data_IF_684684837370
#
_entry.id   IF_684684837370
#
_cell.length_a   1.000
_cell.length_b   1.000
_cell.length_c   1.000
_cell.angle_alpha   90.00
_cell.angle_beta   90.00
_cell.angle_gamma   90.00
#
_symmetry.space_group_name_H-M   'P 1'
#
loop_
_entity.id
_entity.type
_entity.pdbx_description
1 polymer ?
#
# COMPACT_ATOMS: atom_id res chain seq x y z
N UNK A 1 35.39 9.54 0.88
CA UNK A 1 34.75 9.23 1.63
C UNK A 1 35.02 8.02 2.79
N UNK A 2 35.62 7.58 3.60
CA UNK A 2 36.42 6.51 4.22
C UNK A 2 34.93 5.18 4.47
N UNK A 3 35.15 4.55 4.41
CA UNK A 3 34.31 3.21 5.18
C UNK A 3 34.31 3.31 6.40
N UNK A 4 35.30 3.79 7.28
CA UNK A 4 34.97 3.74 8.65
C UNK A 4 33.99 4.51 9.00
N UNK A 5 33.49 5.89 8.75
CA UNK A 5 32.42 7.11 9.17
C UNK A 5 31.33 6.56 9.24
N UNK A 6 31.04 5.77 7.40
CA UNK A 6 29.88 5.37 7.46
C UNK A 6 29.00 4.09 8.42
N UNK A 7 29.94 3.12 9.08
CA UNK A 7 30.13 2.33 9.97
C UNK A 7 29.56 2.59 11.65
N UNK A 8 30.57 3.97 11.47
CA UNK A 8 30.11 4.87 12.99
C UNK A 8 29.08 5.33 12.89
N UNK A 9 28.02 6.05 12.02
CA UNK A 9 27.34 6.76 11.65
C UNK A 9 25.86 5.71 11.95
N UNK A 10 26.18 4.11 11.11
CA UNK A 10 25.23 3.46 11.27
C UNK A 10 24.92 2.73 12.57
N UNK A 11 26.01 2.57 13.37
CA UNK A 11 25.88 2.14 14.91
C UNK A 11 25.38 3.17 15.26
N UNK A 12 25.47 4.73 15.66
CA UNK A 12 24.96 5.44 16.25
C UNK A 12 23.62 5.77 15.94
N UNK A 13 22.96 5.38 14.86
CA UNK A 13 21.43 5.82 14.56
C UNK A 13 20.50 4.33 15.09
N UNK A 14 21.38 2.69 14.49
CA UNK A 14 20.83 1.61 15.29
C UNK A 14 20.96 1.89 17.01
N UNK A 15 21.54 2.25 17.76
CA UNK A 15 21.54 2.57 18.99
C UNK A 15 20.66 3.41 19.26
N UNK A 16 19.98 4.81 18.71
CA UNK A 16 19.26 5.88 18.73
C UNK A 16 17.83 4.46 18.73
N UNK A 17 17.71 3.84 17.16
CA UNK A 17 16.80 3.22 17.04
C UNK A 17 15.83 2.14 18.04
N UNK A 18 17.42 1.61 18.97
CA UNK A 18 17.03 0.66 20.07
C UNK A 18 16.50 1.69 20.89
N UNK A 19 16.82 2.87 21.05
CA UNK A 19 16.66 3.44 22.67
C UNK A 19 15.51 3.99 22.32
N UNK A 20 14.63 4.07 21.23
CA UNK A 20 13.57 4.97 21.04
C UNK A 20 12.55 3.62 21.44
N UNK A 21 12.61 2.05 20.93
CA UNK A 21 12.20 1.00 21.08
C UNK A 21 11.79 0.73 22.60
N UNK A 22 12.95 0.86 23.11
CA UNK A 22 13.00 0.99 24.99
C UNK A 22 12.23 1.82 25.56
N UNK A 23 12.34 3.17 24.98
CA UNK A 23 10.80 4.14 25.40
C UNK A 23 9.98 3.63 25.22
N UNK A 24 9.38 3.04 24.05
CA UNK A 24 8.26 2.91 23.39
C UNK A 24 7.51 1.57 24.06
N UNK A 25 8.36 0.70 24.74
CA UNK A 25 8.08 -0.64 25.60
C UNK A 25 7.77 -0.04 26.73
N UNK A 26 8.45 0.71 27.28
CA UNK A 26 8.12 1.70 29.13
C UNK A 26 6.93 2.73 28.85
N UNK A 27 6.46 3.16 27.88
CA UNK A 27 4.95 3.97 27.75
C UNK A 27 4.01 2.99 27.43
N UNK A 28 4.11 2.38 26.36
CA UNK A 28 2.71 1.50 25.76
C UNK A 28 3.22 -0.19 26.29
N UNK A 29 4.08 -0.75 26.63
CA UNK A 29 4.32 -2.32 26.94
C UNK A 29 4.39 -2.11 27.80
N UNK A 30 5.24 -3.49 28.74
CA UNK A 30 5.05 -3.43 30.48
C UNK A 30 6.74 -4.27 30.26
N UNK A 31 6.54 -4.85 31.83
CA UNK A 31 8.47 -4.72 32.17
C UNK A 31 8.88 -5.67 31.53
N UNK A 32 7.81 -7.24 31.21
CA UNK A 32 8.10 -8.25 31.05
C UNK A 32 8.16 -8.07 29.30
N UNK A 33 7.53 -7.50 28.46
CA UNK A 33 8.06 -7.07 26.78
C UNK A 33 8.99 -6.40 26.56
N UNK A 34 9.92 -5.59 27.86
CA UNK A 34 11.03 -4.92 27.40
C UNK A 34 12.09 -6.20 27.98
N UNK A 35 12.15 -6.76 28.83
CA UNK A 35 13.14 -8.32 29.27
C UNK A 35 13.03 -9.40 28.22
N UNK A 36 11.76 -9.44 27.40
CA UNK A 36 11.58 -10.29 25.68
C UNK A 36 12.21 -9.46 25.07
N UNK A 37 12.13 -8.03 24.92
CA UNK A 37 12.72 -7.44 23.65
C UNK A 37 14.69 -7.34 24.07
N UNK A 38 15.03 -7.68 25.00
CA UNK A 38 16.26 -7.36 25.04
C UNK A 38 16.80 -8.63 24.69
N UNK A 39 16.36 -9.84 25.19
CA UNK A 39 16.63 -11.14 24.75
C UNK A 39 16.55 -11.57 23.35
N UNK A 40 15.44 -10.57 22.59
CA UNK A 40 15.44 -10.70 20.99
C UNK A 40 16.71 -10.48 20.23
N UNK A 41 16.64 -8.48 20.81
CA UNK A 41 18.25 -8.22 20.22
C UNK A 41 19.21 -8.93 20.27
N UNK A 42 19.29 -9.84 21.40
CA UNK A 42 20.49 -10.70 22.27
C UNK A 42 20.54 -11.65 20.70
N UNK A 43 19.29 -12.74 20.89
CA UNK A 43 19.28 -13.55 19.94
C UNK A 43 20.10 -13.03 18.77
N UNK A 44 19.35 -11.93 17.89
CA UNK A 44 19.22 -11.84 16.75
C UNK A 44 20.63 -10.89 16.35
N UNK A 45 21.31 -10.60 17.30
CA UNK A 45 23.03 -10.26 17.79
C UNK A 45 23.32 -11.16 16.86
N UNK A 46 23.51 -12.14 17.84
CA UNK A 46 24.45 -13.38 18.13
C UNK A 46 23.96 -14.38 16.88
N UNK A 47 23.32 -14.30 16.51
CA UNK A 47 22.92 -15.51 15.59
C UNK A 47 21.98 -15.00 13.91
N UNK A 48 22.05 -13.81 13.53
CA UNK A 48 21.88 -13.38 12.34
C UNK A 48 22.43 -12.41 11.88
N UNK A 49 21.98 -12.20 10.52
CA UNK A 49 22.58 -10.22 9.89
C UNK A 49 21.52 -9.55 10.24
N UNK A 50 20.06 -9.80 10.74
CA UNK A 50 19.50 -8.51 10.48
C UNK A 50 19.83 -7.51 10.89
N UNK A 51 20.98 -7.20 12.65
CA UNK A 51 21.19 -6.46 13.06
C UNK A 51 22.28 -5.59 12.13
N UNK A 52 22.69 -6.31 11.51
CA UNK A 52 24.71 -6.03 10.88
C UNK A 52 24.52 -4.47 10.30
N UNK A 53 25.22 -3.89 9.65
CA UNK A 53 24.93 -2.64 8.78
C UNK A 53 24.42 -3.15 7.14
N UNK A 54 23.29 -3.22 7.81
CA UNK A 54 22.35 -3.02 6.49
C UNK A 54 22.40 -1.46 5.51
N UNK A 55 22.50 -1.95 4.17
CA UNK A 55 22.57 -0.54 3.62
C UNK A 55 21.04 -0.19 3.31
N UNK A 56 20.75 0.96 3.91
CA UNK A 56 19.12 1.38 4.01
C UNK A 56 19.03 1.75 5.58
N UNK A 57 18.93 3.00 5.89
CA UNK A 57 18.07 3.68 7.23
C UNK A 57 16.68 2.95 7.58
N UNK A 58 16.13 2.89 6.38
CA UNK A 58 14.73 2.57 6.78
C UNK A 58 14.56 1.07 6.87
N UNK A 59 15.51 0.24 6.23
CA UNK A 59 15.19 -1.36 6.88
C UNK A 59 15.80 -1.67 7.90
N UNK A 60 16.38 -1.08 8.41
CA UNK A 60 17.18 -1.22 9.85
C UNK A 60 15.74 -0.68 11.28
N UNK A 61 15.45 0.60 10.88
CA UNK A 61 13.93 0.91 11.70
C UNK A 61 13.13 0.04 11.64
N UNK A 62 12.70 -0.62 10.44
CA UNK A 62 11.44 -1.87 10.29
C UNK A 62 12.25 -3.17 11.11
N UNK A 63 13.39 -3.37 10.79
CA UNK A 63 13.86 -4.62 11.75
C UNK A 63 13.34 -4.02 13.37
N UNK A 64 14.05 -3.31 13.39
CA UNK A 64 13.84 -2.57 15.33
C UNK A 64 12.39 -2.66 15.47
N UNK A 65 11.69 -2.22 14.38
CA UNK A 65 10.22 -2.04 14.56
C UNK A 65 9.32 -3.74 14.53
N UNK A 66 9.92 -4.14 14.17
CA UNK A 66 9.56 -5.97 14.10
C UNK A 66 9.95 -6.84 15.62
N UNK A 67 10.98 -6.49 15.46
CA UNK A 67 11.38 -7.04 16.99
C UNK A 67 10.39 -6.56 18.24
N UNK A 68 10.53 -5.23 18.35
CA UNK A 68 9.69 -4.51 19.54
C UNK A 68 7.97 -5.00 19.12
N UNK A 69 7.67 -5.51 17.89
CA UNK A 69 6.27 -5.84 17.87
C UNK A 69 5.89 -6.90 18.58
N UNK A 70 7.15 -8.05 17.66
CA UNK A 70 7.04 -9.54 18.35
C UNK A 70 7.21 -9.65 19.88
N UNK A 71 8.26 -8.86 20.55
CA UNK A 71 8.56 -8.17 22.23
C UNK A 71 6.54 -8.45 23.02
N UNK A 72 5.76 -7.53 22.47
CA UNK A 72 4.38 -7.36 22.59
C UNK A 72 3.57 -8.53 22.70
N UNK A 73 3.98 -9.79 21.69
CA UNK A 73 3.47 -10.91 21.93
C UNK A 73 4.28 -12.19 22.46
N UNK A 74 5.12 -11.86 23.46
CA UNK A 74 5.55 -12.71 24.29
C UNK A 74 5.07 -13.56 24.74
N UNK A 75 3.51 -13.29 25.15
CA UNK A 75 2.86 -14.35 26.17
C UNK A 75 2.63 -15.38 25.54
N UNK A 76 2.41 -15.16 23.81
CA UNK A 76 2.33 -16.34 23.07
C UNK A 76 3.19 -17.14 22.19
N UNK A 77 3.90 -17.00 22.62
CA UNK A 77 5.74 -17.55 22.23
C UNK A 77 5.56 -18.99 22.84
N UNK A 78 5.77 -19.63 21.79
CA UNK A 78 6.18 -21.33 22.26
C UNK A 78 7.57 -21.88 22.53
N UNK A 79 8.36 -21.03 21.76
CA UNK A 79 9.66 -21.10 21.57
C UNK A 79 10.45 -20.00 22.22
N UNK A 80 11.85 -19.90 22.99
CA UNK A 80 12.72 -19.18 23.50
C UNK A 80 13.68 -18.46 22.42
N UNK A 81 13.35 -17.35 22.73
CA UNK A 81 14.72 -16.19 21.89
C UNK A 81 15.82 -17.13 21.21
N UNK A 82 16.15 -17.50 22.48
CA UNK A 82 17.53 -18.35 22.42
C UNK A 82 17.80 -19.65 21.39
N UNK A 83 16.53 -20.02 21.44
CA UNK A 83 16.65 -21.38 21.28
C UNK A 83 16.65 -21.32 19.32
N UNK A 84 16.25 -20.18 19.09
CA UNK A 84 16.04 -19.80 17.50
C UNK A 84 17.84 -20.27 16.73
N UNK A 85 17.80 -20.79 15.72
CA UNK A 85 18.46 -20.86 14.96
C UNK A 85 19.50 -20.01 14.35
N UNK A 86 18.93 -18.93 13.81
CA UNK A 86 19.12 -17.62 13.24
C UNK A 86 19.59 -17.97 11.86
N UNK A 87 20.76 -17.68 11.33
CA UNK A 87 21.26 -17.44 9.92
C UNK A 87 21.51 -16.32 8.93
N UNK A 88 22.21 -16.13 7.99
CA UNK A 88 22.70 -15.50 6.92
C UNK A 88 21.64 -15.25 5.72
N UNK A 89 20.56 -14.67 5.85
CA UNK A 89 19.59 -14.75 4.58
C UNK A 89 18.98 -13.30 4.46
N UNK A 90 18.32 -12.93 3.26
CA UNK A 90 17.54 -11.98 3.24
C UNK A 90 16.36 -11.69 4.39
N UNK A 91 16.33 -10.51 4.57
CA UNK A 91 15.51 -9.86 5.93
C UNK A 91 14.30 -10.19 6.43
N UNK A 92 13.68 -10.24 4.83
CA UNK A 92 11.94 -11.26 4.91
C UNK A 92 12.54 -12.66 5.71
N UNK A 93 13.24 -13.49 5.28
CA UNK A 93 13.76 -15.13 5.53
C UNK A 93 13.80 -14.64 7.25
N UNK A 94 14.81 -14.27 7.49
CA UNK A 94 14.94 -14.37 8.82
C UNK A 94 13.79 -13.70 9.51
N UNK A 95 13.05 -12.69 9.54
CA UNK A 95 11.89 -12.34 10.35
C UNK A 95 10.94 -13.16 10.23
N UNK A 96 11.19 -13.79 8.87
CA UNK A 96 9.75 -15.06 8.65
C UNK A 96 10.40 -16.29 9.69
N UNK A 97 11.24 -16.50 9.94
CA UNK A 97 12.05 -18.12 10.55
C UNK A 97 11.86 -17.95 11.66
N UNK A 98 12.55 -16.28 12.46
CA UNK A 98 11.75 -15.70 13.88
C UNK A 98 10.79 -16.29 14.23
N UNK A 99 9.43 -15.26 13.61
CA UNK A 99 8.64 -15.28 13.78
C UNK A 99 7.89 -16.80 13.72
N UNK A 100 8.15 -17.49 13.14
CA UNK A 100 7.87 -18.98 13.15
C UNK A 100 8.17 -19.72 14.20
N UNK A 101 9.83 -19.34 14.85
CA UNK A 101 10.22 -19.90 15.64
C UNK A 101 9.74 -19.45 17.16
N UNK A 102 9.25 -18.15 17.22
CA UNK A 102 8.93 -18.01 18.32
C UNK A 102 7.02 -18.23 18.17
N UNK A 103 6.30 -18.09 17.44
CA UNK A 103 4.98 -17.86 17.66
C UNK A 103 4.55 -19.24 16.90
N UNK A 104 5.04 -19.62 16.07
CA UNK A 104 4.01 -20.76 15.29
C UNK A 104 4.32 -22.58 15.38
N UNK A 105 3.13 -23.42 15.60
CA UNK A 105 3.93 -24.82 15.74
C UNK A 105 3.00 -25.61 13.62
N UNK A 106 2.93 -24.21 13.30
CA UNK A 106 1.97 -24.45 11.62
C UNK A 106 2.58 -24.06 10.88
N UNK A 107 3.21 -23.96 10.30
CA UNK A 107 4.06 -22.98 8.63
C UNK A 107 2.82 -22.02 8.24
N UNK A 108 3.05 -20.97 8.31
CA UNK A 108 2.69 -19.92 8.19
C UNK A 108 3.11 -19.63 6.17
N UNK A 109 2.76 -18.40 5.82
CA UNK A 109 2.86 -18.25 4.33
C UNK A 109 3.97 -17.30 4.66
N UNK A 110 4.73 -17.03 3.23
CA UNK A 110 6.20 -16.35 3.99
C UNK A 110 6.02 -14.98 3.57
N UNK A 111 4.88 -14.67 2.87
CA UNK A 111 4.62 -12.84 2.67
C UNK A 111 3.70 -12.74 4.16
N UNK A 112 3.97 -13.28 5.59
CA UNK A 112 3.16 -12.13 6.43
C UNK A 112 4.68 -12.24 7.06
N UNK A 113 5.67 -12.39 6.64
CA UNK A 113 6.32 -11.97 7.36
C UNK A 113 6.51 -10.27 6.92
N UNK A 114 5.82 -9.62 6.12
CA UNK A 114 6.04 -8.40 6.00
C UNK A 114 5.30 -7.61 7.14
N UNK A 115 4.16 -8.06 7.62
CA UNK A 115 3.02 -7.49 8.86
C UNK A 115 4.23 -7.73 9.70
N UNK A 116 5.00 -7.62 9.92
CA UNK A 116 5.96 -7.40 11.12
C UNK A 116 7.53 -6.47 10.87
N UNK A 117 7.40 -6.01 9.79
CA UNK A 117 8.70 -5.22 9.10
C UNK A 117 7.77 -4.30 9.32
N UNK A 118 6.05 -4.23 9.15
CA UNK A 118 5.28 -3.03 8.75
C UNK A 118 5.07 -2.19 10.78
N UNK A 119 4.75 -1.17 10.20
CA UNK A 119 4.87 -0.05 11.79
C UNK A 119 3.75 -0.24 12.47
N UNK A 120 3.36 0.59 13.37
CA UNK A 120 2.50 0.00 14.39
C UNK A 120 0.92 0.48 14.18
N UNK A 121 0.65 0.61 12.97
CA UNK A 121 -0.85 1.25 12.30
C UNK A 121 -1.71 -0.25 12.38
N UNK A 122 -2.77 0.23 12.89
CA UNK A 122 -3.99 -0.43 13.07
C UNK A 122 -4.57 -2.25 12.15
N UNK A 123 -4.02 -1.39 11.02
CA UNK A 123 -4.16 -2.53 10.01
C UNK A 123 -2.83 -3.42 9.73
N UNK A 124 -1.83 -3.45 10.37
CA UNK A 124 -0.97 -4.52 10.53
C UNK A 124 -1.19 -5.11 11.88
N UNK A 125 -1.14 -4.71 12.90
CA UNK A 125 -1.73 -5.25 14.23
C UNK A 125 -2.80 -6.28 13.71
N UNK A 126 -3.91 -5.87 13.40
CA UNK A 126 -4.69 -7.12 12.64
C UNK A 126 -4.36 -8.03 11.97
N UNK A 127 -3.26 -7.58 10.75
CA UNK A 127 -2.60 -8.85 10.22
C UNK A 127 -1.73 -9.84 10.75
N UNK A 128 -0.75 -9.26 12.30
CA UNK A 128 0.06 -10.14 13.20
C UNK A 128 -1.07 -10.93 13.70
N UNK A 129 -2.47 -10.23 14.39
CA UNK A 129 -3.31 -11.70 14.69
C UNK A 129 -3.47 -12.61 13.89
N UNK A 130 -3.96 -12.39 12.70
CA UNK A 130 -3.80 -13.55 11.52
C UNK A 130 -2.47 -14.44 10.93
N UNK A 131 -1.36 -14.13 11.40
CA UNK A 131 -0.11 -14.94 11.46
C UNK A 131 -0.48 -15.48 12.23
N UNK A 132 -0.46 -14.96 13.57
CA UNK A 132 -0.85 -15.84 15.16
C UNK A 132 -1.61 -16.78 14.67
N UNK A 133 -3.06 -16.76 14.43
CA UNK A 133 -4.01 -17.81 14.30
C UNK A 133 -3.46 -18.53 13.77
N UNK A 134 -3.05 -18.29 12.52
CA UNK A 134 -2.98 -19.72 11.35
C UNK A 134 -1.61 -20.34 12.16
N UNK A 135 -0.72 -19.35 12.11
CA UNK A 135 0.83 -20.16 13.27
C UNK A 135 0.38 -21.33 14.52
N UNK A 136 -0.99 -21.12 14.82
CA UNK A 136 -1.68 -21.88 15.95
C UNK A 136 -2.68 -23.05 15.26
N UNK A 137 -2.43 -23.31 13.91
CA UNK A 137 -2.97 -24.30 13.40
C UNK A 137 -4.72 -23.85 13.17
N UNK A 138 -5.05 -22.85 13.14
CA UNK A 138 -6.29 -21.46 12.83
C UNK A 138 -6.34 -21.89 10.92
N UNK A 139 -6.97 -22.36 9.99
CA UNK A 139 -7.08 -22.36 8.84
C UNK A 139 -7.08 -21.00 8.38
N UNK A 140 -6.31 -20.47 7.66
CA UNK A 140 -6.20 -19.18 7.29
C UNK A 140 -7.88 -18.42 7.03
N UNK A 141 -8.50 -19.00 5.85
CA UNK A 141 -10.15 -18.70 5.71
C UNK A 141 -10.90 -18.58 7.26
N UNK A 142 -10.59 -19.01 8.29
CA UNK A 142 -11.43 -19.21 9.30
C UNK A 142 -10.87 -18.18 10.35
N UNK A 143 -9.84 -17.16 9.74
CA UNK A 143 -9.60 -16.10 10.84
C UNK A 143 -10.56 -15.02 10.86
N UNK A 144 -10.94 -14.57 12.38
CA UNK A 144 -12.15 -13.71 12.18
C UNK A 144 -11.36 -12.29 11.56
N UNK A 145 -12.30 -11.74 10.92
CA UNK A 145 -11.98 -10.11 10.54
C UNK A 145 -10.98 -9.87 9.70
N UNK A 146 -11.23 -11.08 8.68
CA UNK A 146 -10.44 -10.69 7.16
C UNK A 146 -11.00 -10.05 6.72
N UNK A 147 -10.74 -9.43 5.97
CA UNK A 147 -10.81 -8.06 4.80
C UNK A 147 -12.08 -9.19 3.30
N UNK A 148 -11.61 -10.21 3.01
CA UNK A 148 -12.31 -10.62 2.42
C UNK A 148 -12.51 -11.99 2.85
N UNK A 149 -13.62 -12.38 2.24
CA UNK A 149 -13.83 -14.02 2.10
C UNK A 149 -12.84 -15.13 1.34
N UNK A 150 -11.95 -15.82 2.34
CA UNK A 150 -11.40 -16.57 1.39
C UNK A 150 -11.67 -17.87 0.85
N UNK A 151 -11.71 -18.27 0.04
CA UNK A 151 -11.57 -20.00 -0.38
C UNK A 151 -10.70 -20.80 -0.20
N UNK A 152 -10.83 -22.03 -0.15
CA UNK A 152 -9.74 -23.15 -0.29
C UNK A 152 -8.66 -22.57 -0.93
N UNK A 153 -8.92 -22.46 -2.42
CA UNK A 153 -8.37 -22.71 -3.03
C UNK A 153 -7.61 -21.10 -3.45
N UNK A 154 -7.77 -20.33 -3.24
CA UNK A 154 -6.94 -18.78 -2.87
C UNK A 154 -6.46 -19.26 -1.17
N UNK A 155 -6.57 -19.94 -0.18
CA UNK A 155 -5.78 -20.08 0.53
C UNK A 155 -4.41 -21.25 0.28
N UNK A 156 -5.00 -21.92 -0.51
CA UNK A 156 -3.37 -23.12 -1.16
C UNK A 156 -2.77 -21.36 -1.76
N UNK A 157 -3.32 -21.01 -2.84
CA UNK A 157 -2.57 -20.07 -3.25
C UNK A 157 -1.68 -19.27 -2.30
N UNK A 158 -1.99 -18.27 -1.89
CA UNK A 158 -1.51 -17.56 -0.57
C UNK A 158 -0.04 -18.16 0.04
N UNK A 159 -0.27 -19.39 0.78
CA UNK A 159 0.90 -20.23 0.98
C UNK A 159 1.95 -20.22 0.29
N UNK A 160 2.31 -19.59 -1.04
CA UNK A 160 3.19 -19.80 -2.41
C UNK A 160 2.90 -18.18 -2.89
N UNK A 161 2.68 -17.47 -1.95
CA UNK A 161 2.28 -16.00 -2.44
C UNK A 161 4.15 -15.66 -2.24
N UNK A 162 4.54 -14.64 -3.33
CA UNK A 162 5.73 -14.14 -3.25
C UNK A 162 6.12 -13.13 -1.57
N UNK A 163 7.22 -13.19 -0.79
CA UNK A 163 7.63 -12.89 0.66
C UNK A 163 7.59 -11.25 -0.20
N UNK A 164 8.07 -11.07 -0.80
CA UNK A 164 8.10 -9.30 -0.93
C UNK A 164 6.52 -8.72 -0.78
N UNK A 165 5.37 -9.07 -1.32
CA UNK A 165 4.39 -9.05 -1.33
C UNK A 165 3.72 -8.21 0.21
N UNK A 166 3.08 -7.36 0.42
CA UNK A 166 2.32 -6.80 1.19
C UNK A 166 0.90 -7.65 1.55
N UNK A 167 0.53 -7.91 2.90
CA UNK A 167 -0.47 -8.93 2.96
C UNK A 167 -1.74 -8.35 1.60
N UNK A 168 -2.05 -7.04 1.83
CA UNK A 168 -3.21 -6.86 0.92
C UNK A 168 -2.96 -7.10 -0.45
N UNK A 169 -1.48 -7.57 -1.20
CA UNK A 169 -1.26 -7.65 -2.37
C UNK A 169 -1.19 -8.89 -2.70
N UNK A 170 -0.66 -9.91 -1.74
CA UNK A 170 -0.87 -11.30 -1.60
C UNK A 170 -2.17 -11.78 -1.43
N UNK A 171 -2.96 -11.07 -1.05
CA UNK A 171 -4.45 -11.55 -0.38
C UNK A 171 -5.26 -11.49 -2.00
N UNK A 172 -4.60 -9.97 -2.90
CA UNK A 172 -5.23 -10.30 -3.97
C UNK A 172 -4.62 -10.88 -5.25
N UNK A 173 -3.07 -11.22 -4.81
CA UNK A 173 -2.83 -12.26 -5.95
C UNK A 173 -2.81 -13.82 -5.45
N UNK A 174 -3.50 -14.02 -4.24
CA UNK A 174 -4.08 -15.56 -3.91
C UNK A 174 -5.26 -15.27 -4.78
N UNK A 175 -6.38 -14.62 -4.92
CA UNK A 175 -7.31 -14.26 -5.34
C UNK A 175 -7.28 -14.79 -7.16
N UNK A 176 -6.27 -13.54 -7.57
CA UNK A 176 -6.59 -14.06 -9.02
C UNK A 176 -5.73 -15.03 -9.17
N UNK A 177 -4.91 -15.70 -8.68
CA UNK A 177 -4.27 -17.16 -9.03
C UNK A 177 -4.86 -17.86 -8.95
N UNK A 178 -5.89 -17.90 -8.09
CA UNK A 178 -7.27 -18.84 -7.91
C UNK A 178 -8.40 -19.06 -8.88
N UNK A 179 -8.53 -17.50 -9.72
CA UNK A 179 -8.93 -17.44 -11.03
C UNK A 179 -8.22 -18.35 -11.94
N UNK A 180 -7.20 -17.96 -11.86
CA UNK A 180 -6.43 -18.79 -13.01
C UNK A 180 -5.78 -17.39 -13.96
N UNK A 181 -5.57 -16.02 -12.92
CA UNK A 181 -4.41 -15.40 -14.15
C UNK A 181 -3.23 -15.76 -13.80
N UNK A 182 -2.54 -15.20 -15.02
CA UNK A 182 -1.14 -15.19 -15.19
C UNK A 182 -0.24 -14.07 -14.66
N UNK A 183 0.83 -14.36 -14.48
CA UNK A 183 1.55 -13.05 -14.33
C UNK A 183 1.57 -12.05 -14.78
N UNK A 184 1.33 -11.78 -15.82
CA UNK A 184 1.38 -10.28 -16.70
C UNK A 184 0.13 -9.60 -16.10
N UNK A 185 -1.02 -10.48 -16.03
CA UNK A 185 -2.29 -9.33 -15.59
C UNK A 185 -2.34 -9.66 -14.18
N UNK A 186 -1.80 -10.15 -12.92
CA UNK A 186 -1.48 -10.18 -11.78
C UNK A 186 -1.02 -8.59 -11.80
N UNK A 187 0.50 -8.80 -12.15
CA UNK A 187 1.39 -7.46 -12.18
C UNK A 187 0.32 -6.15 -12.47
N UNK A 188 -0.07 -6.02 -13.95
CA UNK A 188 -0.79 -5.17 -13.84
C UNK A 188 -1.99 -4.71 -12.64
N UNK A 189 -2.81 -5.86 -12.45
CA UNK A 189 -3.96 -5.63 -11.21
C UNK A 189 -3.08 -5.20 -9.90
N UNK A 190 -1.86 -5.63 -9.43
CA UNK A 190 -1.08 -5.20 -8.40
C UNK A 190 -0.84 -3.53 -8.11
N UNK A 191 -0.54 -3.29 -9.61
CA UNK A 191 -0.01 -2.22 -9.83
C UNK A 191 -0.94 -0.80 -9.54
N UNK A 192 -2.26 -1.23 -9.40
CA UNK A 192 -3.65 -0.69 -9.45
C UNK A 192 -4.09 0.14 -7.89
N UNK A 193 -5.06 0.59 -7.69
CA UNK A 193 -5.61 -0.09 -6.03
C UNK A 193 -6.18 -1.17 -5.77
N UNK A 194 -6.96 -1.84 -6.70
CA UNK A 194 -7.01 -3.17 -5.94
C UNK A 194 -5.86 -4.46 -5.43
N UNK A 195 -4.81 -3.71 -5.90
CA UNK A 195 -3.21 -4.55 -5.28
C UNK A 195 -3.57 -4.28 -3.75
N UNK A 196 -3.60 -2.94 -3.52
CA UNK A 196 -3.77 -1.90 -2.07
C UNK A 196 -4.86 -1.95 -1.34
N UNK A 197 -5.54 -2.02 -2.08
CA UNK A 197 -7.64 -2.12 -1.44
C UNK A 197 -8.08 -3.60 -1.39
N UNK A 198 -8.63 -4.31 -0.33
CA UNK A 198 -9.10 -5.13 -0.76
C UNK A 198 -10.93 -5.10 0.09
N UNK A 199 -11.20 -3.85 -0.06
CA UNK A 199 -12.76 -3.17 0.33
C UNK A 199 -13.13 -3.82 -0.76
N UNK A 200 -14.89 -4.30 -0.73
CA UNK A 200 -15.73 -4.19 -2.05
C UNK A 200 -15.14 -6.14 -2.43
N UNK A 201 -14.44 -6.40 -2.29
CA UNK A 201 -13.74 -7.94 -2.54
C UNK A 201 -14.55 -7.99 -3.44
N UNK A 202 -16.10 -8.72 -3.12
CA UNK A 202 -16.76 -9.60 -3.07
C UNK A 202 -17.12 -9.18 -4.90
N UNK A 203 -17.40 -7.69 -4.51
CA UNK A 203 -18.06 -6.88 -5.67
C UNK A 203 -16.87 -7.07 -7.30
N UNK A 204 -15.65 -6.82 -7.07
CA UNK A 204 -14.77 -6.66 -7.34
C UNK A 204 -14.28 -8.43 -7.93
N UNK A 205 -15.06 -9.23 -7.58
CA UNK A 205 -15.16 -10.25 -8.14
C UNK A 205 -14.90 -10.86 -9.51
N UNK A 206 -16.15 -10.34 -10.16
CA UNK A 206 -17.35 -10.16 -11.00
C UNK A 206 -15.98 -9.83 -12.32
N UNK A 207 -15.37 -8.38 -11.82
CA UNK A 207 -14.63 -7.72 -12.41
C UNK A 207 -13.69 -8.46 -12.78
N UNK A 208 -12.77 -9.09 -11.65
CA UNK A 208 -11.65 -10.02 -12.27
C UNK A 208 -11.57 -11.18 -12.94
N UNK A 209 -13.36 -11.91 -12.59
CA UNK A 209 -12.99 -12.76 -13.41
C UNK A 209 -13.29 -12.48 -15.07
N UNK A 210 -13.60 -11.55 -15.34
CA UNK A 210 -13.63 -10.86 -16.59
C UNK A 210 -12.37 -10.55 -16.74
N UNK A 211 -11.84 -9.79 -16.48
CA UNK A 211 -10.06 -9.86 -16.33
C UNK A 211 -9.53 -10.53 -16.84
N UNK A 212 -9.33 -11.93 -16.04
CA UNK A 212 -8.81 -13.23 -16.41
C UNK A 212 -9.52 -13.48 -18.00
N UNK A 213 -10.57 -13.74 -18.43
CA UNK A 213 -11.17 -14.28 -18.96
C UNK A 213 -10.36 -13.53 -20.00
N UNK A 214 -10.53 -12.11 -20.09
CA UNK A 214 -10.10 -12.01 -21.71
C UNK A 214 -7.94 -11.50 -21.32
N UNK A 215 -7.80 -11.80 -20.69
CA UNK A 215 -6.47 -11.65 -19.93
C UNK A 215 -5.13 -12.02 -21.37
N UNK A 216 -5.61 -12.27 -22.33
CA UNK A 216 -4.51 -12.62 -23.58
C UNK A 216 -4.23 -11.07 -24.73
N UNK A 217 -5.97 -10.50 -24.29
CA UNK A 217 -5.96 -8.96 -25.09
C UNK A 217 -6.12 -7.69 -24.47
N UNK A 218 -5.29 -8.11 -23.24
CA UNK A 218 -5.22 -7.14 -22.35
C UNK A 218 -4.24 -6.29 -21.95
N UNK A 219 -3.56 -5.52 -22.58
CA UNK A 219 -2.21 -4.50 -21.52
C UNK A 219 -2.67 -4.35 -20.72
N UNK A 220 -1.50 -4.04 -19.66
CA UNK A 220 -1.32 -3.61 -18.17
C UNK A 220 -1.76 -2.06 -18.29
N UNK A 221 -1.94 -1.14 -19.26
CA UNK A 221 -2.46 -0.01 -19.18
C UNK A 221 -4.31 0.31 -19.58
N UNK A 222 -5.06 -1.14 -20.07
CA UNK A 222 -5.88 -1.61 -20.16
C UNK A 222 -6.10 -1.92 -19.22
N UNK A 223 -5.88 -2.44 -18.57
CA UNK A 223 -6.50 -3.54 -17.23
C UNK A 223 -6.53 -1.70 -16.21
N UNK A 224 -5.50 -1.09 -15.77
CA UNK A 224 -5.58 -0.21 -15.25
C UNK A 224 -7.07 1.27 -15.59
N UNK A 225 -6.89 1.26 -16.51
CA UNK A 225 -8.16 2.22 -17.32
C UNK A 225 -9.42 1.52 -17.07
N UNK A 226 -9.64 0.16 -17.24
CA UNK A 226 -10.66 -0.15 -16.52
C UNK A 226 -11.41 -0.78 -15.43
N UNK A 227 -9.64 -0.59 -14.14
CA UNK A 227 -10.42 -0.78 -13.38
C UNK A 227 -10.85 0.76 -12.41
N UNK A 228 -10.21 1.67 -12.95
CA UNK A 228 -10.79 3.32 -12.85
C UNK A 228 -11.55 3.09 -13.33
N UNK A 229 -12.27 3.09 -14.44
CA UNK A 229 -13.23 2.97 -15.35
C UNK A 229 -14.52 3.02 -14.43
N UNK A 230 -14.87 1.43 -13.59
CA UNK A 230 -15.57 0.52 -12.85
C UNK A 230 -15.79 1.27 -11.77
N UNK A 231 -14.33 1.84 -11.00
CA UNK A 231 -14.11 2.41 -10.03
C UNK A 231 -15.40 3.85 -9.71
N UNK A 232 -15.25 4.64 -11.02
CA UNK A 232 -15.76 5.91 -11.27
C UNK A 232 -17.07 5.83 -11.13
N UNK A 233 -17.24 4.82 -11.83
CA UNK A 233 -18.84 4.09 -12.26
C UNK A 233 -20.00 3.61 -11.40
N UNK A 234 -19.27 2.58 -10.49
CA UNK A 234 -19.94 1.68 -9.45
C UNK A 234 -19.53 2.02 -8.04
N UNK A 235 -18.72 2.47 -7.74
CA UNK A 235 -18.09 2.59 -6.46
C UNK A 235 -17.73 4.02 -5.72
N UNK A 236 -17.56 5.10 -6.63
CA UNK A 236 -16.77 6.02 -6.02
C UNK A 236 -18.22 7.44 -6.18
N UNK A 237 -18.65 8.06 -5.09
CA UNK A 237 -19.29 9.18 -5.11
C UNK A 237 -18.94 10.44 -6.05
N UNK A 238 -19.74 10.91 -6.34
CA UNK A 238 -19.32 12.32 -7.12
C UNK A 238 -20.13 13.57 -6.01
N UNK A 239 -19.19 14.32 -6.01
CA UNK A 239 -18.81 15.30 -5.68
C UNK A 239 -19.56 16.67 -6.62
N UNK A 240 -20.66 17.22 -6.39
CA UNK A 240 -20.77 18.38 -6.83
C UNK A 240 -21.36 19.94 -5.86
N UNK A 241 -20.57 20.60 -6.68
CA UNK A 241 -20.56 22.10 -6.15
C UNK A 241 -21.88 22.76 -6.34
N UNK A 242 -22.66 23.02 -5.24
CA UNK A 242 -23.82 23.40 -5.79
C UNK A 242 -24.01 25.30 -4.93
N UNK A 243 -25.09 26.11 -4.96
CA UNK A 243 -24.62 27.07 -4.66
C UNK A 243 -25.04 27.13 -2.91
N UNK A 244 -25.65 26.18 -2.56
CA UNK A 244 -26.07 25.77 -0.85
C UNK A 244 -25.06 24.94 -0.81
N UNK A 245 -23.48 24.70 -1.26
CA UNK A 245 -22.16 24.11 -0.89
C UNK A 245 -22.16 22.66 -1.90
N UNK A 246 -20.97 21.53 -1.17
CA UNK A 246 -20.85 20.68 -2.16
C UNK A 246 -21.57 19.53 -1.55
N UNK A 247 -22.30 18.87 -2.03
CA UNK A 247 -23.37 17.70 -2.13
C UNK A 247 -22.30 16.40 -2.94
N UNK A 248 -22.55 15.42 -2.30
CA UNK A 248 -22.44 14.21 -2.21
C UNK A 248 -23.59 13.47 -3.06
N UNK A 249 -23.42 13.23 -4.17
CA UNK A 249 -24.47 12.34 -4.95
C UNK A 249 -23.80 10.85 -4.99
N UNK A 250 -24.64 9.58 -5.29
CA UNK A 250 -24.44 8.29 -5.42
C UNK A 250 -23.58 8.22 -6.20
N UNK A 251 -22.98 7.28 -6.82
CA UNK A 251 -21.93 6.98 -7.82
C UNK A 251 -22.95 6.77 -9.57
N UNK A 252 -22.75 7.31 -10.25
CA UNK A 252 -23.41 7.64 -11.48
C UNK A 252 -24.20 6.23 -11.83
N UNK A 253 -23.69 5.30 -11.90
CA UNK A 253 -23.93 4.00 -12.22
C UNK A 253 -23.41 2.87 -11.57
N UNK A 254 -24.39 2.83 -10.25
CA UNK A 254 -24.46 1.81 -8.93
C UNK A 254 -24.43 0.51 -9.37
N UNK A 255 -25.22 0.18 -10.99
CA UNK A 255 -25.10 -1.41 -11.48
C UNK A 255 -24.50 -1.44 -12.33
N UNK A 256 -23.27 -0.88 -12.56
CA UNK A 256 -22.84 -1.12 -14.15
C UNK A 256 -21.79 -2.33 -13.45
N UNK A 257 -22.03 -3.00 -14.89
CA UNK A 257 -21.65 -4.61 -14.92
C UNK A 257 -21.12 -4.57 -16.53
N UNK A 258 -19.99 -5.68 -16.22
CA UNK A 258 -18.97 -6.02 -17.14
C UNK A 258 -19.42 -7.67 -17.63
N UNK A 259 -20.94 -7.41 -17.31
CA UNK A 259 -21.04 -9.05 -18.26
C UNK A 259 -21.57 -8.38 -19.70
N UNK A 260 -21.32 -9.15 -20.43
CA UNK A 260 -21.52 -9.18 -21.49
C UNK A 260 -20.80 -7.99 -22.87
N UNK A 261 -19.98 -7.35 -21.75
CA UNK A 261 -18.82 -6.53 -22.93
C UNK A 261 -17.67 -7.20 -23.43
N UNK A 262 -17.01 -6.85 -24.17
CA UNK A 262 -15.86 -7.57 -25.11
C UNK A 262 -14.89 -5.83 -24.61
N UNK A 263 -13.22 -6.12 -24.65
CA UNK A 263 -12.56 -5.43 -24.30
C UNK A 263 -12.52 -3.89 -25.10
N UNK A 264 -12.71 -4.01 -26.78
CA UNK A 264 -12.87 -3.09 -27.46
C UNK A 264 -14.65 -2.22 -27.24
N UNK A 265 -15.52 -2.69 -26.63
CA UNK A 265 -16.56 -1.98 -26.00
C UNK A 265 -16.57 -1.28 -24.95
N UNK A 266 -15.54 -1.68 -23.92
CA UNK A 266 -15.33 -0.89 -22.88
C UNK A 266 -13.86 0.03 -23.62
N UNK A 267 -13.32 0.27 -24.03
CA UNK A 267 -12.19 1.12 -24.88
C UNK A 267 -13.15 2.14 -25.72
N UNK A 268 -13.78 1.86 -26.32
CA UNK A 268 -14.71 2.97 -26.66
C UNK A 268 -15.37 3.53 -25.85
N UNK A 269 -16.01 3.20 -24.51
CA UNK A 269 -16.54 3.77 -23.50
C UNK A 269 -15.68 4.98 -22.64
N UNK A 270 -14.14 4.33 -22.85
CA UNK A 270 -13.45 5.24 -21.32
C UNK A 270 -12.62 6.26 -22.88
N UNK A 271 -12.58 6.22 -24.24
CA UNK A 271 -12.27 7.20 -24.77
C UNK A 271 -13.39 8.17 -24.85
N UNK A 272 -14.94 8.12 -24.81
CA UNK A 272 -15.81 8.47 -25.48
C UNK A 272 -15.97 9.66 -23.64
N UNK A 273 -15.82 8.85 -22.41
CA UNK A 273 -15.64 9.57 -21.52
C UNK A 273 -14.51 10.44 -21.24
N UNK A 274 -13.10 10.22 -21.81
CA UNK A 274 -11.90 11.13 -22.07
C UNK A 274 -11.92 12.61 -22.82
N UNK A 275 -12.91 12.09 -23.97
CA UNK A 275 -13.57 12.94 -24.84
C UNK A 275 -15.15 13.85 -24.20
N UNK A 276 -15.69 13.86 -23.16
CA UNK A 276 -16.13 14.41 -22.45
C UNK A 276 -15.50 14.88 -21.43
N UNK A 277 -14.50 14.53 -20.59
CA UNK A 277 -13.96 14.98 -19.55
C UNK A 277 -13.14 16.58 -19.76
N UNK A 278 -12.76 16.02 -21.41
CA UNK A 278 -11.59 16.75 -21.77
C UNK A 278 -12.65 17.99 -22.65
N UNK A 279 -13.52 17.78 -22.67
CA UNK A 279 -14.45 19.07 -23.27
C UNK A 279 -15.12 19.91 -22.26
N UNK A 280 -15.50 18.95 -20.89
CA UNK A 280 -15.76 19.83 -19.44
C UNK A 280 -14.47 20.35 -18.38
N UNK A 281 -13.52 20.62 -18.78
CA UNK A 281 -12.43 20.85 -18.78
C UNK A 281 -12.00 21.97 -19.54
N UNK A 282 -11.95 21.76 -20.79
CA UNK A 282 -11.74 22.93 -21.61
C UNK A 282 -13.01 23.99 -22.05
N UNK A 283 -14.26 23.89 -21.03
CA UNK A 283 -15.33 24.61 -21.28
C UNK A 283 -14.86 26.00 -20.60
N UNK A 284 -15.07 26.62 -21.96
CA UNK A 284 -14.95 28.37 -22.47
C UNK A 284 -15.96 28.71 -21.87
N UNK A 285 -15.55 29.29 -20.60
CA UNK A 285 -15.89 30.26 -19.79
C UNK A 285 -15.77 31.36 -20.50
N UNK A 286 -17.74 31.38 -21.27
CA UNK A 286 -17.53 32.48 -22.21
C UNK A 286 -18.20 33.55 -20.85
N UNK A 287 -17.36 34.57 -20.55
CA UNK A 287 -18.39 35.09 -19.86
C UNK A 287 -18.65 36.55 -20.06
N UNK A 288 -20.00 36.51 -19.68
CA UNK A 288 -20.50 37.77 -20.80
C UNK A 288 -20.07 38.96 -20.00
N UNK A 289 -19.86 39.44 -21.32
CA UNK A 289 -18.42 40.59 -21.40
C UNK A 289 -18.98 41.48 -20.10
N UNK A 290 -18.22 41.54 -18.65
CA UNK A 290 -18.52 42.68 -17.91
C UNK A 290 -18.69 43.89 -17.69
N UNK A 291 -19.06 44.37 -19.12
CA UNK A 291 -18.99 46.39 -19.60
C UNK A 291 -17.91 47.20 -19.42
N UNK A 292 -16.58 45.87 -18.40
CA UNK A 292 -15.24 46.35 -18.73
C UNK A 292 -14.74 46.42 -20.28
N UNK A 293 -13.31 47.22 -20.58
CA UNK A 293 -13.02 47.18 -21.52
C UNK A 293 -11.63 45.90 -21.30
N UNK A 294 -11.11 44.63 -22.32
CA UNK A 294 -10.79 44.12 -21.92
C UNK A 294 -9.24 44.72 -21.67
N UNK A 295 -8.81 44.04 -20.48
CA UNK A 295 -7.34 44.35 -19.82
C UNK A 295 -6.42 43.07 -20.64
N UNK A 296 -5.46 43.38 -21.85
CA UNK A 296 -4.31 42.81 -21.51
C UNK A 296 -3.05 42.31 -20.59
N UNK A 297 -2.82 41.12 -20.10
CA UNK A 297 -2.26 40.82 -18.77
C UNK A 297 -0.85 40.90 -19.72
N UNK A 298 -0.10 41.78 -19.76
CA UNK A 298 1.19 41.91 -20.47
C UNK A 298 2.00 41.24 -18.96
N UNK A 299 2.18 40.19 -19.33
CA UNK A 299 3.26 39.29 -18.01
C UNK A 299 4.69 39.98 -18.68
N UNK A 300 5.06 41.04 -18.06
CA UNK A 300 6.82 41.32 -18.10
C UNK A 300 7.51 39.78 -17.22
N UNK A 301 8.47 39.31 -18.26
CA UNK A 301 9.02 38.48 -17.77
C UNK A 301 9.88 39.64 -17.01
N UNK A 302 10.34 39.87 -15.61
CA UNK A 302 11.44 40.46 -14.87
C UNK A 302 12.80 39.96 -15.33
N UNK A 303 13.50 40.82 -15.96
CA UNK A 303 15.07 40.32 -15.59
C UNK A 303 15.66 41.72 -14.95
N UNK A 304 15.88 41.76 -13.69
CA UNK A 304 16.41 42.52 -12.77
C UNK A 304 16.85 43.66 -13.21
N UNK A 305 16.60 44.44 -12.38
CA UNK A 305 16.84 45.71 -12.05
C UNK A 305 16.72 47.18 -11.94
N UNK A 306 16.55 48.01 -11.05
CA UNK A 306 16.34 49.49 -10.28
C UNK A 306 16.12 50.07 -11.27
N UNK A 307 14.80 50.86 -11.39
CA UNK A 307 14.49 52.29 -10.98
C UNK A 307 13.24 52.94 -11.66
N UNK A 308 12.34 53.32 -10.43
CA UNK A 308 11.91 54.85 -10.80
C UNK A 308 10.55 54.65 -11.77
N UNK A 309 9.92 55.43 -11.06
CA UNK A 309 8.46 56.17 -11.29
C UNK A 309 7.82 55.36 -11.75
N UNK A 310 6.44 55.53 -11.14
CA UNK A 310 5.08 55.14 -11.56
C UNK A 310 4.54 55.92 -12.37
N UNK A 311 3.77 55.91 -13.54
CA UNK A 311 3.35 56.47 -14.52
C UNK A 311 1.98 56.06 -15.02
N UNK A 312 0.86 56.42 -14.86
CA UNK A 312 -0.48 55.73 -15.48
C UNK A 312 -0.63 56.60 -16.57
N UNK A 313 -0.35 55.94 -18.04
CA UNK A 313 -0.99 56.76 -19.13
C UNK A 313 -2.26 56.49 -19.55
N UNK A 314 -2.61 57.14 -19.82
CA UNK A 314 -4.30 56.96 -20.70
C UNK A 314 -3.89 57.63 -22.00
N UNK A 315 -4.24 56.24 -23.01
CA UNK A 315 -3.68 56.77 -24.68
C UNK A 315 -5.26 56.04 -24.86
N UNK A 316 -6.33 57.09 -25.26
CA UNK A 316 -7.38 56.96 -26.00
C UNK A 316 -6.96 57.03 -27.95
N UNK A 317 -7.11 55.82 -28.28
CA UNK A 317 -7.45 56.26 -29.79
C UNK A 317 -8.50 55.18 -30.52
N UNK A 318 -9.48 55.59 -31.20
CA UNK A 318 -10.42 55.27 -32.27
C UNK A 318 -11.25 54.44 -31.98
#
# INVERSE_FOLDING_TARGET
MSTSHRHGRARVQLDQLIRGAYQHLEIYGNAASRRVFTRLLAAVHERSTLLRPIAGDGLRKRVVQALTAMAGYHRRFVAQPETWAGGEDDVFALIQSLAQHLLGEYPVPRCLANVWLEGACRRFAAAREWFIFHARGLRFREIPQLPMPITRKMERMLMQAPHHLDIHAALRWSELRALGAEKPLIQAVLDTRLGRELERGEDWREVMRWLVRWQEELSAEKVGAIIELVDELRFTPTRRLTMQGPVWEPPPEPDFSLRGRTPESLERLIAERHYRQTLAISGFHSWKASGLMGMVLVESLGKHGLDGASGLLFGATG
#
